data_IF_875320045898
#
_entry.id   IF_875320045898
#
_cell.length_a   1.000
_cell.length_b   1.000
_cell.length_c   1.000
_cell.angle_alpha   90.00
_cell.angle_beta   90.00
_cell.angle_gamma   90.00
#
_symmetry.space_group_name_H-M   'P 1'
#
loop_
_entity.id
_entity.type
_entity.pdbx_description
1 polymer ?
#
# COMPACT_ATOMS: atom_id res chain seq x y z
N UNK A 1 15.02 9.42 19.41
CA UNK A 1 14.49 9.08 18.08
C UNK A 1 12.90 8.87 17.88
N UNK A 2 12.64 10.03 16.58
CA UNK A 2 11.32 10.23 16.53
C UNK A 2 10.53 9.19 15.77
N UNK A 3 9.96 7.99 16.07
CA UNK A 3 9.02 7.07 14.90
C UNK A 3 8.27 7.98 13.93
N UNK A 4 8.42 7.57 12.86
CA UNK A 4 7.28 7.91 12.16
C UNK A 4 6.35 6.92 11.58
N UNK A 5 5.35 7.68 12.05
CA UNK A 5 3.61 6.52 12.18
C UNK A 5 2.99 6.80 11.23
N UNK A 6 2.55 6.36 10.44
CA UNK A 6 1.21 6.48 9.05
C UNK A 6 -0.24 5.89 9.24
N UNK A 7 -0.88 5.99 8.87
CA UNK A 7 -2.30 5.86 8.74
C UNK A 7 -2.12 4.19 8.12
N UNK A 8 -3.04 3.61 8.73
CA UNK A 8 -2.79 1.86 8.06
C UNK A 8 -1.98 0.81 8.42
N UNK A 9 -0.70 1.28 9.10
CA UNK A 9 0.60 0.74 9.42
C UNK A 9 0.13 -0.50 10.32
N UNK A 10 1.07 -1.57 10.05
CA UNK A 10 1.08 -2.51 10.85
C UNK A 10 1.61 -2.60 12.03
N UNK A 11 1.84 -2.59 12.93
CA UNK A 11 2.65 -2.82 13.96
C UNK A 11 2.38 -3.81 15.19
N UNK A 12 3.65 -4.59 15.66
CA UNK A 12 3.84 -5.21 16.62
C UNK A 12 3.55 -5.07 17.77
N UNK A 13 2.84 -4.95 19.16
CA UNK A 13 3.36 -4.40 20.27
C UNK A 13 4.09 -5.44 21.01
N UNK A 14 4.75 -5.18 21.96
CA UNK A 14 5.86 -6.14 23.04
C UNK A 14 4.52 -6.40 24.24
N UNK A 15 3.22 -5.68 24.47
CA UNK A 15 1.72 -6.45 25.14
C UNK A 15 0.87 -6.99 24.71
N UNK A 16 0.27 -8.40 24.95
CA UNK A 16 -0.10 -8.89 23.58
C UNK A 16 -1.86 -8.20 24.37
N UNK A 17 -2.69 -8.09 23.25
CA UNK A 17 -3.93 -7.68 23.34
C UNK A 17 -4.66 -8.89 24.27
N UNK A 18 -6.07 -8.26 25.42
CA UNK A 18 -6.68 -9.52 26.29
C UNK A 18 -7.20 -10.71 24.94
N UNK A 19 -7.42 -10.38 23.55
CA UNK A 19 -8.07 -11.23 22.86
C UNK A 19 -6.67 -12.52 22.39
N UNK A 20 -5.30 -11.99 22.35
CA UNK A 20 -4.01 -12.86 21.94
C UNK A 20 -3.40 -12.12 20.75
N UNK A 21 -3.94 -11.73 20.28
CA UNK A 21 -2.96 -10.99 19.12
C UNK A 21 -1.72 -10.03 19.37
N UNK A 22 -1.06 -9.49 18.98
CA UNK A 22 -0.01 -8.84 18.69
C UNK A 22 -0.05 -7.32 17.78
N UNK A 23 -0.94 -8.04 17.13
CA UNK A 23 -0.66 -6.96 15.97
C UNK A 23 -2.03 -5.80 15.77
N UNK A 24 -1.38 -5.09 15.78
CA UNK A 24 -2.45 -3.81 15.81
C UNK A 24 -2.57 -2.72 14.33
N UNK A 25 -3.15 -2.45 13.73
CA UNK A 25 -3.21 -1.90 12.81
C UNK A 25 -3.37 -0.09 13.33
N UNK A 26 -2.69 1.18 12.98
CA UNK A 26 -2.75 2.24 13.17
C UNK A 26 -4.18 2.88 12.33
N UNK A 27 -5.08 3.59 12.93
CA UNK A 27 -6.29 4.04 13.19
C UNK A 27 -6.34 5.77 12.99
N UNK A 28 -5.52 6.16 13.43
CA UNK A 28 -5.36 7.44 14.16
C UNK A 28 -4.33 8.09 14.36
N UNK A 29 -3.06 9.55 13.85
CA UNK A 29 -1.87 9.75 14.12
C UNK A 29 -2.61 11.20 14.60
N UNK A 30 -1.77 11.54 15.76
CA UNK A 30 -1.95 13.18 16.14
C UNK A 30 -1.10 12.54 17.67
N UNK A 31 -1.40 13.45 18.77
CA UNK A 31 -0.88 13.40 20.10
C UNK A 31 -1.39 12.20 20.65
N UNK A 32 -1.98 11.51 20.43
CA UNK A 32 -2.24 10.07 20.48
C UNK A 32 -2.60 9.38 19.44
N UNK A 33 -2.28 8.47 19.76
CA UNK A 33 -2.33 6.69 18.24
C UNK A 33 -3.59 5.98 18.85
N UNK A 34 -4.56 6.48 17.79
CA UNK A 34 -5.37 5.46 17.99
C UNK A 34 -4.75 3.87 16.96
N UNK A 35 -5.55 3.15 17.57
CA UNK A 35 -4.21 1.70 16.90
C UNK A 35 -6.23 0.26 17.23
N UNK A 36 -6.35 -0.26 16.14
CA UNK A 36 -6.94 -1.56 16.16
C UNK A 36 -6.54 -2.26 15.84
N UNK A 37 -7.19 -3.70 17.16
CA UNK A 37 -6.68 -5.14 16.97
C UNK A 37 -6.97 -5.70 15.86
N UNK A 38 -5.92 -6.48 15.12
CA UNK A 38 -6.97 -7.22 13.87
C UNK A 38 -7.13 -8.44 14.14
N UNK A 39 -7.17 -9.09 15.02
CA UNK A 39 -8.13 -9.92 15.58
C UNK A 39 -9.34 -9.65 15.63
N UNK A 40 -9.84 -8.85 17.13
CA UNK A 40 -10.94 -8.91 17.49
C UNK A 40 -11.55 -7.40 17.01
N UNK A 41 -11.03 -6.25 16.64
CA UNK A 41 -11.11 -5.10 16.04
C UNK A 41 -11.77 -3.92 17.02
N UNK A 42 -10.74 -4.01 18.49
CA UNK A 42 -11.05 -3.59 19.78
C UNK A 42 -10.56 -1.75 19.37
N UNK A 43 -10.43 -1.02 19.15
CA UNK A 43 -9.94 0.33 19.41
C UNK A 43 -9.04 0.60 20.74
N UNK A 44 -8.09 1.38 20.66
CA UNK A 44 -7.47 1.59 21.72
C UNK A 44 -6.55 3.29 21.70
N UNK A 45 -7.16 4.59 22.16
CA UNK A 45 -5.84 5.33 22.15
C UNK A 45 -4.94 5.26 22.93
N UNK A 46 -3.67 5.22 22.76
CA UNK A 46 -2.42 5.38 23.24
C UNK A 46 -1.94 6.81 23.44
N UNK A 47 -1.49 7.53 24.70
CA UNK A 47 -0.11 8.72 23.93
C UNK A 47 1.01 8.23 23.16
N UNK A 48 1.33 9.22 22.56
CA UNK A 48 2.64 8.84 21.42
C UNK A 48 4.05 8.07 22.25
N UNK A 49 4.47 8.93 22.84
CA UNK A 49 4.89 8.54 23.63
C UNK A 49 4.51 6.41 24.53
N UNK A 50 4.12 6.70 24.55
CA UNK A 50 3.85 5.13 25.37
C UNK A 50 3.33 4.46 23.98
N UNK A 51 2.77 4.36 22.94
CA UNK A 51 2.86 3.71 21.74
C UNK A 51 4.25 3.26 21.35
N UNK A 52 5.14 4.38 21.30
CA UNK A 52 6.96 4.02 20.55
C UNK A 52 7.27 3.17 21.35
N UNK A 53 7.07 3.59 23.10
CA UNK A 53 8.45 2.76 23.75
C UNK A 53 7.16 0.80 24.00
N UNK A 54 5.93 0.86 23.58
CA UNK A 54 5.15 -0.52 23.36
C UNK A 54 5.71 -1.27 21.73
N UNK A 55 5.71 -0.33 21.06
CA UNK A 55 6.24 -0.72 19.70
C UNK A 55 7.40 -2.37 19.54
N UNK A 56 7.29 -3.06 19.30
CA UNK A 56 8.43 -4.00 19.02
C UNK A 56 8.94 -3.98 17.70
N UNK A 57 8.05 -3.56 17.10
CA UNK A 57 8.48 -3.36 15.48
C UNK A 57 7.50 -3.44 14.31
N UNK A 58 7.76 -3.21 13.07
CA UNK A 58 6.52 -2.72 12.34
C UNK A 58 6.81 -4.04 11.50
N UNK A 59 4.65 -4.65 11.39
CA UNK A 59 5.07 -5.44 10.27
C UNK A 59 4.26 -5.18 8.91
N UNK A 60 3.71 -4.36 8.52
CA UNK A 60 3.72 -3.69 7.64
C UNK A 60 3.62 -2.49 7.68
N UNK A 61 3.78 -1.65 6.36
CA UNK A 61 4.15 -0.07 6.59
C UNK A 61 3.11 0.14 5.09
N UNK A 62 2.46 1.39 5.15
CA UNK A 62 1.94 1.68 4.21
C UNK A 62 2.86 1.99 2.94
N UNK A 63 3.83 2.96 3.05
CA UNK A 63 5.29 2.40 1.79
C UNK A 63 5.53 1.38 1.07
N UNK A 64 5.47 0.19 1.61
CA UNK A 64 5.87 -1.09 1.36
C UNK A 64 4.54 -2.35 0.82
N UNK A 65 3.78 -1.41 0.57
CA UNK A 65 2.47 -1.55 -0.29
C UNK A 65 2.95 -1.34 -1.80
N UNK A 66 3.19 -1.66 -2.52
CA UNK A 66 3.83 -1.29 -3.91
C UNK A 66 1.72 -0.84 -4.36
N UNK A 67 1.99 0.58 -4.09
CA UNK A 67 0.79 1.97 -4.46
C UNK A 67 0.57 1.53 -5.80
N UNK A 68 -0.38 1.20 -6.38
CA UNK A 68 -1.16 1.14 -7.87
C UNK A 68 -0.69 2.09 -8.78
N UNK A 69 -0.34 3.13 -8.22
CA UNK A 69 0.46 4.20 -8.87
C UNK A 69 2.12 3.59 -8.99
N UNK A 70 2.79 3.48 -8.88
CA UNK A 70 4.28 2.94 -8.70
C UNK A 70 4.03 1.56 -9.75
N UNK A 71 3.26 0.76 -9.51
CA UNK A 71 2.76 -0.58 -10.58
C UNK A 71 2.67 -0.25 -12.14
N UNK A 72 1.69 0.90 -11.79
CA UNK A 72 1.10 1.68 -12.90
C UNK A 72 2.38 2.14 -13.87
N UNK A 73 3.61 3.06 -12.67
CA UNK A 73 4.81 3.71 -13.82
C UNK A 73 5.73 2.62 -13.79
N UNK A 74 5.71 1.35 -13.39
CA UNK A 74 6.52 0.88 -14.15
C UNK A 74 6.06 -0.31 -15.17
N UNK A 75 4.98 -0.47 -15.24
CA UNK A 75 4.38 -0.81 -16.43
C UNK A 75 4.27 -0.05 -17.41
N UNK A 76 4.62 1.36 -17.78
CA UNK A 76 4.21 2.47 -18.08
C UNK A 76 5.57 2.59 -18.80
N UNK A 77 6.55 2.64 -17.49
CA UNK A 77 7.90 2.88 -18.49
C UNK A 77 8.33 1.23 -18.92
N UNK A 78 7.84 0.15 -18.60
CA UNK A 78 8.39 -0.87 -19.36
C UNK A 78 7.87 -1.23 -20.94
N UNK A 79 6.72 -0.06 -21.28
CA UNK A 79 5.85 -0.18 -22.22
C UNK A 79 6.26 0.65 -23.04
N UNK A 80 6.62 1.61 -22.67
CA UNK A 80 7.93 2.68 -23.25
C UNK A 80 9.04 2.16 -24.19
N UNK A 81 9.92 1.07 -23.01
CA UNK A 81 11.47 0.89 -23.55
C UNK A 81 10.80 -0.36 -24.35
N UNK A 82 10.26 -1.17 -24.62
CA UNK A 82 9.19 -1.94 -25.27
C UNK A 82 8.70 -1.24 -26.69
N UNK A 83 8.30 -0.21 -26.85
CA UNK A 83 7.68 0.44 -27.57
C UNK A 83 8.95 1.26 -28.70
N UNK A 84 9.76 1.64 -27.58
CA UNK A 84 11.49 2.16 -27.91
C UNK A 84 12.11 1.47 -29.23
N UNK A 85 12.35 0.48 -28.48
CA UNK A 85 13.42 -0.91 -28.84
C UNK A 85 12.35 -1.70 -30.45
N UNK A 86 11.48 -1.31 -30.75
CA UNK A 86 10.27 -1.69 -31.64
C UNK A 86 11.26 -1.48 -33.44
N UNK A 87 11.17 -2.55 -33.59
CA UNK A 87 11.95 -2.80 -35.39
C UNK A 87 10.37 -2.62 -35.99
N UNK A 88 10.43 -0.72 -36.38
CA UNK A 88 9.28 -0.25 -37.63
C UNK A 88 8.90 -1.14 -39.03
N UNK A 89 9.62 -2.25 -38.98
CA UNK A 89 8.89 -3.43 -40.21
C UNK A 89 8.77 -4.66 -39.89
N UNK A 90 9.18 -5.58 -39.02
CA UNK A 90 9.03 -6.61 -38.88
C UNK A 90 8.70 -6.82 -37.35
N UNK A 91 7.56 -6.47 -37.33
CA UNK A 91 6.65 -6.73 -36.03
C UNK A 91 6.38 -7.91 -35.65
N UNK A 92 6.97 -9.01 -34.79
CA UNK A 92 6.19 -10.13 -34.54
C UNK A 92 4.89 -10.33 -33.83
N UNK A 93 3.95 -11.06 -34.12
CA UNK A 93 2.69 -11.31 -33.52
C UNK A 93 2.91 -11.50 -32.12
N UNK A 94 3.77 -12.26 -31.43
CA UNK A 94 4.03 -12.35 -30.14
C UNK A 94 4.08 -11.01 -29.44
N UNK A 95 4.92 -9.86 -30.02
CA UNK A 95 5.02 -8.66 -29.04
C UNK A 95 3.88 -7.70 -29.75
N UNK A 96 3.11 -8.25 -30.22
CA UNK A 96 1.27 -7.31 -30.50
C UNK A 96 0.85 -7.79 -29.42
N UNK A 97 0.77 -9.39 -28.63
CA UNK A 97 -0.10 -9.59 -28.02
C UNK A 97 0.41 -9.20 -27.11
N UNK A 98 1.57 -9.40 -26.90
CA UNK A 98 2.40 -8.72 -24.99
C UNK A 98 2.22 -7.35 -24.78
N UNK A 99 2.08 -6.44 -25.98
CA UNK A 99 1.51 -5.23 -26.08
C UNK A 99 0.07 -5.55 -25.31
N UNK A 100 -0.65 -5.56 -26.06
CA UNK A 100 -2.25 -5.54 -25.46
C UNK A 100 -2.53 -5.74 -24.32
N UNK A 101 -2.13 -7.59 -23.87
CA UNK A 101 -2.02 -7.35 -22.45
C UNK A 101 -1.80 -6.49 -21.51
N UNK A 102 -0.38 -5.67 -21.94
CA UNK A 102 0.25 -4.86 -21.02
C UNK A 102 -0.82 -3.80 -21.04
N UNK A 103 -1.20 -3.29 -22.19
CA UNK A 103 -2.18 -1.96 -21.85
C UNK A 103 -3.46 -3.00 -21.11
N UNK A 104 -4.07 -3.71 -21.71
CA UNK A 104 -5.24 -4.04 -20.86
C UNK A 104 -4.75 -4.10 -19.11
N UNK A 105 -4.09 -4.57 -19.03
CA UNK A 105 -3.54 -4.82 -17.63
C UNK A 105 -3.47 -2.99 -17.04
N UNK A 106 -2.75 -2.40 -17.95
CA UNK A 106 -2.72 -0.66 -17.46
C UNK A 106 -4.05 -0.22 -17.37
N UNK A 107 -4.84 -0.40 -18.10
CA UNK A 107 -6.25 0.35 -17.91
C UNK A 107 -7.12 0.06 -16.93
N UNK A 108 -6.84 -1.38 -16.56
CA UNK A 108 -7.29 -2.16 -15.36
C UNK A 108 -6.74 -1.76 -13.86
N UNK A 109 -5.97 -1.31 -13.84
CA UNK A 109 -4.67 -0.61 -12.63
C UNK A 109 -5.51 1.04 -12.50
N UNK A 110 -5.56 1.75 -13.82
CA UNK A 110 -6.24 2.93 -13.78
C UNK A 110 -7.55 3.09 -13.41
N UNK A 111 -8.29 2.10 -13.78
CA UNK A 111 -9.71 1.86 -12.96
C UNK A 111 -9.84 1.62 -11.68
N UNK A 112 -9.38 0.99 -11.26
CA UNK A 112 -8.88 0.85 -10.23
C UNK A 112 -8.41 1.54 -9.22
N UNK A 113 -7.38 2.31 -9.31
CA UNK A 113 -6.91 3.95 -9.06
C UNK A 113 -7.58 5.05 -8.96
N UNK A 114 -8.48 4.97 -10.13
CA UNK A 114 -9.49 5.83 -10.12
C UNK A 114 -11.07 5.58 -9.18
N UNK A 115 -11.24 4.17 -9.38
CA UNK A 115 -11.99 4.12 -7.96
C UNK A 115 -11.69 4.32 -6.66
N UNK A 116 -10.17 3.86 -6.42
CA UNK A 116 -9.62 4.76 -4.88
C UNK A 116 -9.34 6.04 -4.42
N UNK A 117 -9.23 6.82 -5.29
CA UNK A 117 -9.11 7.91 -5.31
C UNK A 117 -10.70 8.87 -5.60
N UNK A 118 -11.90 8.27 -5.85
CA UNK A 118 -13.10 8.78 -5.66
C UNK A 118 -13.77 8.23 -4.29
N UNK A 119 -13.30 7.02 -3.56
CA UNK A 119 -13.82 6.44 -2.43
C UNK A 119 -13.01 7.49 -1.22
N UNK A 120 -12.09 8.40 -1.21
CA UNK A 120 -11.79 9.29 -0.81
C UNK A 120 -11.75 10.71 -0.42
N UNK A 121 -12.62 11.22 -1.17
CA UNK A 121 -13.76 12.46 -1.19
C UNK A 121 -14.83 12.31 -0.79
N UNK A 122 -15.59 11.34 0.20
CA UNK A 122 -16.52 11.09 0.42
C UNK A 122 -16.88 11.36 1.86
N UNK A 123 -15.74 11.83 3.18
CA UNK A 123 -15.91 12.44 4.08
C UNK A 123 -15.66 14.29 4.45
#
# INVERSE_FOLDING_TARGET
MVMEIKLDDVVRLKKKHPCGSYEWRVVRVGADIGIKCLKCQRRVLLPRSVFERRVKGFVSREEGRPKVTERRKELEAKLADLRARWPAHSVPIAMWQELERLEEELEELKRIEKAMQAGDHAE
#
